data_IF_236881663387
#
_entry.id   IF_236881663387
#
_cell.length_a   1.000
_cell.length_b   1.000
_cell.length_c   1.000
_cell.angle_alpha   90.00
_cell.angle_beta   90.00
_cell.angle_gamma   90.00
#
_symmetry.space_group_name_H-M   'P 1'
#
loop_
_entity.id
_entity.type
_entity.pdbx_description
1 polymer ?
#
# COMPACT_ATOMS: atom_id res chain seq x y z
N UNK A 1 -41.06 10.24 -2.21
CA UNK A 1 -40.01 9.16 -2.42
C UNK A 1 -39.32 8.80 -3.00
N UNK A 2 -37.95 9.31 -3.33
CA UNK A 2 -37.08 9.13 -4.44
C UNK A 2 -36.25 7.59 -3.94
N UNK A 3 -35.94 6.84 -4.43
CA UNK A 3 -35.21 5.61 -4.52
C UNK A 3 -33.87 5.77 -5.02
N UNK A 4 -33.10 6.43 -4.25
CA UNK A 4 -31.75 6.57 -4.49
C UNK A 4 -31.24 5.00 -4.52
N UNK A 5 -31.19 4.34 -6.18
CA UNK A 5 -30.75 3.04 -6.40
C UNK A 5 -29.41 2.99 -5.53
N UNK A 6 -28.30 2.98 -4.37
CA UNK A 6 -27.80 2.84 -3.92
C UNK A 6 -26.55 1.68 -4.61
N UNK A 7 -26.62 1.68 -6.24
CA UNK A 7 -25.45 1.23 -6.64
C UNK A 7 -24.61 0.70 -6.25
N UNK A 8 -24.31 -0.85 -5.65
CA UNK A 8 -23.73 -1.55 -4.78
C UNK A 8 -22.09 -1.12 -5.07
N UNK A 9 -21.38 -0.48 -4.65
CA UNK A 9 -20.13 -0.46 -5.20
C UNK A 9 -19.44 -1.69 -5.29
N UNK A 10 -18.33 -1.96 -6.54
CA UNK A 10 -17.89 -3.01 -6.81
C UNK A 10 -16.20 -2.62 -6.42
N UNK A 11 -15.69 -3.15 -4.83
CA UNK A 11 -14.57 -3.10 -4.39
C UNK A 11 -13.47 -3.72 -5.25
N UNK A 12 -13.78 -4.67 -6.07
CA UNK A 12 -12.73 -5.33 -7.05
C UNK A 12 -12.38 -4.45 -7.93
N UNK A 13 -12.97 -3.24 -8.58
CA UNK A 13 -12.48 -2.72 -9.53
C UNK A 13 -11.80 -1.36 -9.61
N UNK A 14 -11.92 -1.19 -8.11
CA UNK A 14 -9.82 -0.66 -7.59
C UNK A 14 -9.12 -1.05 -7.62
N UNK A 15 -9.15 -2.25 -6.93
CA UNK A 15 -8.00 -3.27 -6.88
C UNK A 15 -7.38 -3.71 -8.11
N UNK A 16 -8.26 -4.08 -9.42
CA UNK A 16 -8.01 -4.21 -10.63
C UNK A 16 -7.30 -3.00 -11.17
N UNK A 17 -7.93 -1.78 -11.01
CA UNK A 17 -7.90 -0.53 -11.62
C UNK A 17 -6.20 0.22 -11.06
N UNK A 18 -6.03 -0.31 -9.77
CA UNK A 18 -5.01 0.28 -8.66
C UNK A 18 -3.68 -0.80 -9.14
N UNK A 19 -3.66 -2.21 -9.62
CA UNK A 19 -3.01 -3.11 -9.95
C UNK A 19 -3.02 -2.85 -11.67
N UNK A 20 -3.83 -2.25 -12.56
CA UNK A 20 -3.51 -1.84 -13.77
C UNK A 20 -2.61 -0.46 -13.92
N UNK A 21 -2.86 0.54 -12.69
CA UNK A 21 -1.63 1.90 -12.86
C UNK A 21 -0.31 1.37 -12.68
N UNK A 22 -0.56 0.52 -11.50
CA UNK A 22 0.90 -0.19 -11.20
C UNK A 22 1.82 -0.61 -11.80
N UNK A 23 0.93 -1.90 -13.14
CA UNK A 23 1.74 -2.71 -14.20
C UNK A 23 2.23 -1.68 -15.19
N UNK A 24 1.59 -1.00 -15.40
CA UNK A 24 1.59 0.49 -16.37
C UNK A 24 2.82 1.28 -15.86
N UNK A 25 3.24 1.75 -14.56
CA UNK A 25 4.08 2.33 -13.87
C UNK A 25 5.28 1.30 -13.72
N UNK A 26 5.16 0.06 -13.75
CA UNK A 26 6.17 -0.84 -13.35
C UNK A 26 6.89 -1.18 -15.20
N UNK A 27 6.19 -1.23 -16.01
CA UNK A 27 6.28 -1.43 -17.65
C UNK A 27 6.84 0.12 -18.07
N UNK A 28 6.58 1.39 -17.93
CA UNK A 28 6.95 2.39 -17.67
C UNK A 28 8.73 2.23 -17.72
N UNK A 29 9.60 2.78 -16.78
CA UNK A 29 10.82 2.76 -16.89
C UNK A 29 11.62 1.55 -17.39
N UNK A 30 11.71 0.26 -17.47
CA UNK A 30 12.43 -0.23 -18.85
C UNK A 30 11.96 -0.08 -20.10
N UNK A 31 10.46 0.39 -20.53
CA UNK A 31 10.13 0.37 -21.60
C UNK A 31 11.18 1.68 -22.35
N UNK A 32 10.48 3.12 -21.63
CA UNK A 32 11.19 4.51 -21.65
C UNK A 32 12.87 4.15 -22.00
N UNK A 33 13.79 3.26 -21.51
CA UNK A 33 15.14 3.34 -21.49
C UNK A 33 15.11 2.46 -22.32
N UNK A 34 14.35 1.60 -22.48
CA UNK A 34 14.98 0.21 -24.18
C UNK A 34 14.31 0.90 -25.31
N UNK A 35 13.23 2.23 -25.58
CA UNK A 35 12.80 2.63 -26.68
C UNK A 35 14.19 3.36 -27.60
N UNK A 36 14.82 4.25 -26.81
CA UNK A 36 16.57 4.37 -27.68
C UNK A 36 17.48 3.42 -28.26
N UNK A 37 17.22 2.42 -27.60
CA UNK A 37 18.21 1.21 -28.50
C UNK A 37 17.41 0.50 -29.73
N UNK A 38 15.91 0.55 -29.25
CA UNK A 38 15.14 -0.30 -30.64
C UNK A 38 15.01 1.01 -31.96
N UNK A 39 15.35 2.00 -31.63
CA UNK A 39 14.84 3.07 -32.48
C UNK A 39 15.82 4.04 -32.67
N UNK A 40 17.38 3.39 -32.36
CA UNK A 40 18.67 4.07 -32.65
C UNK A 40 19.16 4.66 -33.94
N UNK A 41 18.07 4.74 -34.99
CA UNK A 41 18.73 4.84 -36.39
C UNK A 41 17.88 6.71 -37.14
N UNK A 42 17.29 7.12 -36.20
CA UNK A 42 16.52 8.27 -36.40
C UNK A 42 16.30 9.96 -36.20
N UNK A 43 17.55 10.42 -36.45
CA UNK A 43 17.25 12.01 -35.76
C UNK A 43 17.49 12.25 -34.39
N UNK A 44 18.67 12.23 -33.35
CA UNK A 44 18.97 13.85 -32.58
C UNK A 44 18.59 14.83 -33.47
N UNK A 45 17.62 15.57 -32.33
CA UNK A 45 17.70 16.85 -31.84
C UNK A 45 15.96 17.34 -31.42
N UNK A 46 15.60 18.41 -30.31
CA UNK A 46 17.19 18.38 -29.80
C UNK A 46 16.37 18.34 -27.95
N UNK A 47 17.37 18.56 -26.83
CA UNK A 47 17.01 18.00 -25.84
C UNK A 47 16.57 17.29 -24.96
N UNK A 48 17.49 16.02 -25.51
CA UNK A 48 18.24 14.90 -25.07
C UNK A 48 17.13 13.30 -24.84
N UNK A 49 15.84 13.70 -25.45
CA UNK A 49 15.31 12.60 -26.18
C UNK A 49 14.32 12.43 -27.50
N UNK A 50 14.66 11.49 -28.33
CA UNK A 50 14.02 11.12 -29.42
C UNK A 50 12.67 11.56 -29.80
N UNK A 51 11.98 12.29 -30.88
CA UNK A 51 11.12 11.93 -31.12
C UNK A 51 10.26 11.18 -31.02
N UNK A 52 10.67 9.72 -31.49
CA UNK A 52 10.04 8.03 -30.90
C UNK A 52 9.87 8.05 -29.10
N UNK A 53 10.60 8.56 -28.37
CA UNK A 53 10.71 8.40 -26.76
C UNK A 53 9.50 9.96 -26.27
N UNK A 54 9.70 11.02 -27.02
CA UNK A 54 8.48 11.91 -26.89
C UNK A 54 7.11 11.56 -27.22
N UNK A 55 6.76 10.77 -28.42
CA UNK A 55 5.56 10.20 -28.70
C UNK A 55 5.25 9.30 -27.53
N UNK A 56 6.36 8.39 -26.80
CA UNK A 56 5.64 6.74 -26.00
C UNK A 56 5.60 7.82 -24.74
N UNK A 57 6.50 8.94 -24.03
CA UNK A 57 6.02 9.34 -23.23
C UNK A 57 4.99 10.60 -23.21
N UNK A 58 4.09 10.50 -24.42
CA UNK A 58 2.77 11.77 -24.07
C UNK A 58 1.92 10.63 -24.49
N UNK A 59 2.12 9.61 -25.13
CA UNK A 59 1.14 8.55 -24.89
C UNK A 59 0.84 7.62 -23.49
N UNK A 60 2.16 7.94 -22.82
CA UNK A 60 1.82 7.17 -21.36
C UNK A 60 1.45 8.22 -20.57
N UNK A 61 1.48 9.51 -20.35
CA UNK A 61 0.99 10.65 -20.00
C UNK A 61 -0.52 10.60 -20.24
N UNK A 62 -1.12 10.50 -21.24
CA UNK A 62 -2.60 10.30 -21.62
C UNK A 62 -3.04 8.95 -20.98
N UNK A 63 -2.22 7.82 -20.80
CA UNK A 63 -3.18 7.01 -20.40
C UNK A 63 -2.98 6.74 -18.94
N UNK A 64 -1.81 7.50 -18.41
CA UNK A 64 -1.69 7.56 -17.14
C UNK A 64 -2.67 8.76 -16.36
N UNK A 65 -3.09 10.02 -17.51
CA UNK A 65 -4.13 11.31 -17.26
C UNK A 65 -5.74 10.72 -17.18
N UNK A 66 -5.66 9.15 -18.18
CA UNK A 66 -6.77 8.94 -18.53
C UNK A 66 -7.42 8.00 -17.17
N UNK A 67 -6.48 6.78 -16.84
CA UNK A 67 -6.61 6.19 -15.32
C UNK A 67 -6.62 7.03 -14.04
N UNK A 68 -5.98 7.96 -14.13
CA UNK A 68 -6.47 8.85 -12.95
C UNK A 68 -7.83 9.35 -13.08
N UNK A 69 -8.50 9.51 -14.03
CA UNK A 69 -9.63 9.71 -14.18
C UNK A 69 -10.56 8.92 -13.93
N UNK A 70 -10.86 7.77 -13.88
CA UNK A 70 -11.15 6.48 -13.80
C UNK A 70 -11.11 6.19 -12.54
N UNK A 71 -10.06 6.25 -11.94
CA UNK A 71 -9.27 5.73 -10.71
C UNK A 71 -10.18 7.05 -9.87
N UNK A 72 -10.23 8.38 -9.90
CA UNK A 72 -10.84 9.49 -9.32
C UNK A 72 -12.38 9.57 -9.05
N UNK A 73 -13.18 8.97 -10.61
CA UNK A 73 -14.31 8.36 -10.20
C UNK A 73 -14.53 7.13 -9.47
N UNK A 74 -13.81 6.19 -9.63
CA UNK A 74 -14.11 4.98 -8.61
C UNK A 74 -13.65 5.25 -7.24
N UNK A 75 -12.65 6.02 -7.33
CA UNK A 75 -12.40 6.58 -5.48
C UNK A 75 -13.69 7.13 -4.85
N UNK A 76 -14.13 8.52 -5.86
CA UNK A 76 -15.63 8.62 -5.26
C UNK A 76 -17.10 8.27 -4.95
N UNK A 77 -16.77 7.45 -5.56
CA UNK A 77 -18.02 6.04 -5.06
C UNK A 77 -17.75 5.02 -4.24
N UNK A 78 -16.52 4.85 -3.89
CA UNK A 78 -16.27 4.31 -3.04
C UNK A 78 -16.34 5.00 -1.73
N UNK A 79 -15.72 6.66 -2.10
CA UNK A 79 -15.62 7.88 -0.42
C UNK A 79 -17.03 7.69 0.27
N UNK A 80 -18.25 8.20 -1.16
CA UNK A 80 -19.87 7.50 -0.62
C UNK A 80 -19.96 6.91 0.20
N UNK A 81 -19.48 5.40 -0.20
CA UNK A 81 -20.05 4.83 1.10
C UNK A 81 -19.11 4.66 2.88
N UNK A 82 -18.41 5.51 2.72
CA UNK A 82 -17.41 5.90 3.81
C UNK A 82 -18.23 7.20 4.73
N UNK A 83 -18.67 6.84 6.10
CA UNK A 83 -19.04 8.27 6.96
C UNK A 83 -17.85 8.79 7.13
N UNK A 84 -18.36 10.08 7.67
CA UNK A 84 -17.22 11.48 7.75
C UNK A 84 -16.32 10.75 9.16
N UNK A 85 -16.75 9.55 10.02
CA UNK A 85 -15.83 9.22 11.15
C UNK A 85 -14.96 8.16 10.75
N UNK A 86 -15.78 7.47 10.01
CA UNK A 86 -14.51 6.37 9.40
C UNK A 86 -13.48 7.20 7.98
N UNK A 87 -13.63 8.11 7.59
CA UNK A 87 -12.52 8.83 6.89
C UNK A 87 -11.83 9.73 7.52
N UNK A 88 -12.21 10.43 8.91
CA UNK A 88 -11.50 11.46 9.75
C UNK A 88 -10.75 10.51 10.32
N UNK A 89 -11.19 9.17 10.88
CA UNK A 89 -10.23 8.55 11.57
C UNK A 89 -9.43 7.77 11.14
N UNK A 90 -9.55 7.34 9.59
CA UNK A 90 -8.39 6.70 8.51
C UNK A 90 -7.30 8.03 8.57
N UNK A 91 -7.86 8.77 8.50
CA UNK A 91 -6.81 10.36 7.88
C UNK A 91 -5.56 10.19 9.64
N UNK A 92 -6.29 10.63 10.37
CA UNK A 92 -5.78 11.03 11.63
C UNK A 92 -4.88 9.36 12.18
N UNK A 93 -5.09 8.50 11.85
CA UNK A 93 -4.24 7.15 11.65
C UNK A 93 -3.24 7.35 10.85
N UNK A 94 -3.43 7.63 9.70
CA UNK A 94 -2.80 7.67 8.50
C UNK A 94 -1.50 8.81 8.22
N UNK A 95 -2.23 10.10 9.04
CA UNK A 95 -1.03 10.96 9.41
C UNK A 95 -0.11 10.80 10.51
N UNK A 96 -0.75 9.90 11.99
CA UNK A 96 0.07 10.04 12.82
C UNK A 96 1.37 8.27 12.43
N UNK A 97 0.49 7.30 11.34
CA UNK A 97 1.88 6.87 10.89
C UNK A 97 2.74 7.19 9.70
N UNK A 98 2.51 8.19 9.20
CA UNK A 98 3.19 9.44 8.71
C UNK A 98 4.66 9.44 9.48
N UNK A 99 4.53 9.72 10.29
CA UNK A 99 5.05 10.71 11.48
C UNK A 99 6.06 9.17 12.22
N UNK A 100 5.34 8.27 12.45
CA UNK A 100 5.95 6.96 12.57
C UNK A 100 7.12 6.26 11.62
N UNK A 101 6.35 6.43 10.60
CA UNK A 101 7.34 6.03 9.20
C UNK A 101 8.43 6.72 9.51
N UNK A 102 8.47 7.97 9.48
CA UNK A 102 9.72 9.37 9.36
C UNK A 102 10.56 8.67 10.73
N UNK A 103 10.12 8.61 11.73
CA UNK A 103 10.94 8.53 12.90
C UNK A 103 11.63 6.89 13.08
N UNK A 104 10.59 6.10 12.41
CA UNK A 104 11.18 4.54 12.49
C UNK A 104 12.17 5.21 11.39
N UNK A 105 12.31 5.45 9.99
CA UNK A 105 13.44 5.82 9.71
C UNK A 105 14.80 6.37 9.72
N UNK A 106 14.36 7.48 10.53
CA UNK A 106 15.90 8.03 11.06
C UNK A 106 16.12 7.44 12.16
N UNK A 107 15.73 6.26 13.04
CA UNK A 107 16.30 5.42 13.82
C UNK A 107 17.00 4.06 13.11
N UNK A 108 16.56 3.84 11.74
CA UNK A 108 17.29 2.82 11.20
C UNK A 108 18.01 3.18 10.56
N UNK A 109 18.38 4.38 9.69
CA UNK A 109 19.45 4.93 9.06
C UNK A 109 20.27 5.49 10.06
N UNK A 110 20.08 6.26 11.07
CA UNK A 110 20.71 6.67 11.82
C UNK A 110 21.58 5.92 13.17
N UNK A 111 20.72 5.54 14.77
CA UNK A 111 21.58 5.14 15.32
C UNK A 111 21.78 3.56 15.46
N UNK A 112 20.42 2.95 14.49
CA UNK A 112 21.14 1.63 14.49
C UNK A 112 21.55 0.84 13.01
N UNK A 113 22.10 2.08 12.01
CA UNK A 113 22.17 1.55 10.53
C UNK A 113 23.47 1.35 10.53
N UNK A 114 24.45 0.96 11.65
CA UNK A 114 25.43 0.41 11.48
C UNK A 114 24.96 -1.41 11.68
N UNK A 115 24.19 -1.98 12.61
CA UNK A 115 23.34 -3.00 12.96
C UNK A 115 22.43 -3.36 11.56
N UNK A 116 21.99 -2.26 11.40
CA UNK A 116 21.08 -2.45 9.94
C UNK A 116 21.93 -3.01 8.83
N UNK A 117 22.84 -2.39 8.49
CA UNK A 117 23.82 -2.73 7.16
C UNK A 117 24.66 -4.00 7.48
N UNK A 118 25.13 -4.17 8.57
CA UNK A 118 25.98 -5.51 8.80
C UNK A 118 24.71 -6.59 9.08
N UNK A 119 23.32 -6.40 9.04
CA UNK A 119 22.67 -7.54 8.61
C UNK A 119 22.11 -8.09 7.61
N UNK A 120 22.68 -7.64 6.48
CA UNK A 120 22.73 -7.92 5.08
C UNK A 120 21.35 -8.42 4.51
N UNK A 121 21.16 -9.54 4.11
CA UNK A 121 19.45 -9.97 3.80
C UNK A 121 18.44 -9.88 4.80
N UNK A 122 19.02 -10.29 5.98
CA UNK A 122 18.18 -10.03 7.54
C UNK A 122 17.71 -8.14 7.64
N UNK A 123 18.24 -7.49 7.51
CA UNK A 123 18.11 -6.17 7.51
C UNK A 123 16.30 -5.87 7.47
N UNK A 124 15.39 -6.29 6.43
CA UNK A 124 14.30 -6.16 5.99
C UNK A 124 13.52 -6.85 7.72
N UNK A 125 13.99 -7.27 8.68
CA UNK A 125 13.11 -7.71 10.13
C UNK A 125 13.28 -6.47 10.43
N UNK A 126 13.49 -5.03 9.92
CA UNK A 126 12.71 -3.75 10.88
C UNK A 126 11.72 -3.36 9.97
N UNK A 127 11.45 -3.89 8.75
CA UNK A 127 10.44 -3.45 7.80
C UNK A 127 8.95 -3.84 8.16
N UNK A 128 8.60 -4.36 9.33
CA UNK A 128 6.67 -4.27 9.69
C UNK A 128 6.38 -2.91 10.31
N UNK A 129 7.21 -2.57 10.47
CA UNK A 129 6.53 -1.03 11.19
C UNK A 129 5.55 -0.48 10.27
N UNK A 130 6.56 -0.27 8.98
CA UNK A 130 6.14 0.54 7.35
C UNK A 130 4.84 0.13 7.21
N UNK A 131 4.23 -0.78 7.31
CA UNK A 131 2.91 -1.61 6.79
C UNK A 131 1.89 -2.14 7.84
N UNK A 132 2.18 -1.14 9.09
CA UNK A 132 0.52 -1.23 10.25
C UNK A 132 -0.66 -0.51 9.81
N UNK A 133 -0.32 0.76 8.96
CA UNK A 133 -1.18 1.21 8.70
C UNK A 133 -2.59 0.19 7.81
N UNK A 134 -1.50 -0.47 6.54
CA UNK A 134 -2.17 -1.68 6.04
C UNK A 134 -3.03 -2.52 6.46
N UNK A 135 -2.66 -2.94 7.72
CA UNK A 135 -3.98 -3.39 8.14
C UNK A 135 -4.68 -3.37 9.43
N UNK A 136 -4.07 -2.37 10.44
CA UNK A 136 -4.55 -1.74 11.34
C UNK A 136 -6.08 -0.96 10.91
N UNK A 137 -5.95 -0.40 10.10
CA UNK A 137 -7.28 0.95 9.23
C UNK A 137 -8.32 -0.22 8.89
N UNK A 138 -8.44 -1.18 8.35
CA UNK A 138 -8.90 -2.79 7.56
C UNK A 138 -9.21 -3.15 8.65
N UNK A 139 -8.83 -3.65 9.68
CA UNK A 139 -9.01 -4.28 10.76
C UNK A 139 -10.30 -3.25 11.53
N UNK A 140 -10.32 -1.92 11.69
CA UNK A 140 -10.85 -1.79 12.39
C UNK A 140 -12.07 -0.67 11.34
N UNK A 141 -11.84 -0.83 10.65
CA UNK A 141 -13.30 0.10 9.84
C UNK A 141 -13.95 -0.85 8.91
N UNK A 142 -13.18 -2.00 8.74
CA UNK A 142 -13.98 -3.18 7.62
C UNK A 142 -14.41 -3.11 6.57
N UNK A 143 -14.10 -2.12 5.89
CA UNK A 143 -14.81 -1.61 4.72
C UNK A 143 -13.47 -1.69 2.85
N UNK A 144 -14.29 -2.09 2.21
CA UNK A 144 -13.51 -1.78 0.61
C UNK A 144 -12.63 -0.58 0.41
N UNK A 145 -11.02 -0.90 0.35
CA UNK A 145 -10.58 0.08 -0.01
C UNK A 145 -9.68 0.62 1.30
N UNK A 146 -9.69 0.34 2.29
CA UNK A 146 -9.66 0.31 4.08
C UNK A 146 -7.83 0.46 3.99
N UNK A 147 -7.20 -0.92 3.56
CA UNK A 147 -5.88 -1.19 3.69
C UNK A 147 -5.65 -0.57 2.53
N UNK A 148 -5.62 0.33 1.10
CA UNK A 148 -4.69 0.81 0.33
C UNK A 148 -5.00 2.66 0.83
N UNK A 149 -6.25 2.63 1.37
CA UNK A 149 -6.12 3.74 1.75
C UNK A 149 -5.13 4.68 3.01
N UNK A 150 -5.72 3.71 3.43
CA UNK A 150 -4.59 3.42 5.22
C UNK A 150 -3.13 3.84 4.74
N UNK A 151 -2.63 2.78 4.05
CA UNK A 151 -0.77 2.55 3.99
C UNK A 151 -0.73 3.50 2.95
N UNK A 152 -1.58 3.79 1.67
CA UNK A 152 -0.82 4.65 0.60
C UNK A 152 -1.07 5.75 0.78
N UNK A 153 -2.01 6.85 1.67
CA UNK A 153 -2.28 8.05 2.36
C UNK A 153 -1.10 7.92 3.50
N UNK A 154 -0.61 7.10 4.60
CA UNK A 154 0.59 7.01 5.27
C UNK A 154 1.59 7.26 4.38
N UNK A 155 2.23 6.07 3.79
CA UNK A 155 3.09 6.35 2.63
C UNK A 155 3.31 7.99 1.55
N UNK A 156 2.02 7.91 1.46
CA UNK A 156 2.01 9.66 0.57
C UNK A 156 2.31 10.97 1.87
N UNK A 157 1.90 10.63 2.63
CA UNK A 157 2.24 11.60 3.82
C UNK A 157 3.54 11.75 3.94
N UNK A 158 4.18 10.43 4.36
CA UNK A 158 5.59 10.01 5.43
C UNK A 158 6.59 10.59 4.21
N UNK A 159 6.43 10.71 2.35
CA UNK A 159 7.03 10.98 1.92
C UNK A 159 7.32 12.71 1.77
N UNK A 160 5.77 13.42 2.19
CA UNK A 160 5.61 15.06 2.06
C UNK A 160 6.31 15.00 3.76
N UNK A 161 6.71 14.61 4.39
CA UNK A 161 6.75 14.84 5.68
C UNK A 161 8.50 14.76 5.47
N UNK A 162 9.19 14.60 4.72
CA UNK A 162 10.60 14.31 4.20
C UNK A 162 11.13 12.64 4.25
N UNK A 163 10.57 12.06 4.10
CA UNK A 163 11.09 10.60 4.74
C UNK A 163 12.43 10.48 3.44
N UNK A 164 13.25 9.73 4.63
CA UNK A 164 14.51 9.72 3.23
C UNK A 164 14.70 8.47 2.28
N UNK A 165 13.83 8.04 2.21
CA UNK A 165 13.55 7.11 1.26
C UNK A 165 12.49 7.62 -0.10
N UNK A 166 12.33 9.38 -0.14
CA UNK A 166 12.28 9.62 -0.95
C UNK A 166 10.50 9.09 -1.86
N UNK A 167 10.03 9.70 -2.84
CA UNK A 167 8.77 9.35 -3.83
C UNK A 167 8.70 7.76 -3.56
N UNK A 168 9.63 7.62 -4.05
CA UNK A 168 9.48 5.77 -4.66
C UNK A 168 9.51 4.64 -3.22
N UNK A 169 10.10 4.75 -2.66
CA UNK A 169 10.32 4.21 -1.03
C UNK A 169 9.50 4.60 -0.30
N UNK A 170 8.46 5.89 -0.10
CA UNK A 170 7.75 6.10 0.96
C UNK A 170 5.82 5.82 -0.32
N UNK A 171 6.09 6.65 -0.83
CA UNK A 171 4.63 7.41 -1.50
C UNK A 171 3.81 5.81 -2.58
N UNK A 172 4.90 5.91 -3.22
CA UNK A 172 5.10 4.39 -4.21
C UNK A 172 5.11 2.98 -3.31
N UNK A 173 5.45 2.73 -2.07
CA UNK A 173 6.01 1.90 -1.51
C UNK A 173 4.57 1.95 -0.72
N UNK A 174 3.73 2.63 0.29
CA UNK A 174 2.89 2.51 0.76
C UNK A 174 1.81 2.44 -0.39
N UNK A 175 1.65 2.78 -1.56
CA UNK A 175 0.37 2.21 -2.58
C UNK A 175 0.28 0.87 -2.66
N UNK A 176 1.68 0.40 -2.79
CA UNK A 176 2.02 -1.15 -3.43
C UNK A 176 1.34 -2.18 -2.80
N UNK A 177 2.00 -1.61 -1.15
CA UNK A 177 1.72 -2.75 0.70
C UNK A 177 0.17 -2.46 0.63
N UNK A 178 -0.02 -1.32 0.62
CA UNK A 178 -1.61 -1.44 0.23
C UNK A 178 -2.51 -1.67 -0.10
N UNK A 179 -2.14 -1.70 -1.85
CA UNK A 179 -2.67 -2.36 -2.81
C UNK A 179 -2.46 -4.56 -2.17
N UNK A 180 -1.22 -4.73 -1.95
CA UNK A 180 -1.29 -6.11 -1.65
C UNK A 180 -1.87 -6.55 -0.44
N UNK A 181 -1.87 -5.67 0.97
CA UNK A 181 -2.80 -5.84 1.94
C UNK A 181 -4.59 -5.51 1.44
N UNK A 182 -4.88 -5.08 0.45
CA UNK A 182 -6.18 -4.87 0.26
C UNK A 182 -7.01 -6.54 -0.43
N UNK A 183 -6.18 -7.54 -1.33
CA UNK A 183 -5.97 -8.26 -2.01
C UNK A 183 -6.72 -9.62 -1.21
N UNK A 184 -5.99 -9.93 -0.39
CA UNK A 184 -7.13 -10.87 0.42
C UNK A 184 -8.69 -10.31 1.19
N UNK A 185 -8.25 -8.90 1.77
CA UNK A 185 -9.91 -8.50 2.11
C UNK A 185 -10.91 -8.43 0.87
N UNK A 186 -10.62 -8.18 -0.35
CA UNK A 186 -11.12 -8.48 -1.62
C UNK A 186 -11.44 -9.94 -2.14
N UNK A 187 -10.50 -10.66 -1.99
CA UNK A 187 -11.28 -12.07 -2.24
C UNK A 187 -12.10 -12.42 -1.28
N UNK A 188 -12.28 -11.96 -0.16
CA UNK A 188 -13.26 -12.10 0.93
C UNK A 188 -14.33 -11.33 0.98
N UNK A 189 -14.47 -10.78 -0.10
CA UNK A 189 -15.41 -9.27 -0.49
C UNK A 189 -15.67 -9.01 1.00
N UNK A 190 -14.77 -8.78 1.53
CA UNK A 190 -14.99 -7.35 2.90
C UNK A 190 -15.52 -7.84 3.88
N UNK A 191 -16.12 -9.19 3.99
CA UNK A 191 -16.97 -9.91 5.03
C UNK A 191 -16.00 -10.93 6.46
N UNK A 192 -14.60 -10.76 5.94
CA UNK A 192 -13.23 -11.53 6.67
C UNK A 192 -12.41 -10.72 7.09
N UNK A 193 -12.04 -10.56 8.24
CA UNK A 193 -10.93 -10.15 8.95
C UNK A 193 -10.42 -10.80 10.26
N UNK A 194 -10.48 -11.90 10.53
CA UNK A 194 -10.22 -12.71 11.46
C UNK A 194 -9.29 -12.93 10.96
N UNK A 195 -7.96 -13.66 11.68
CA UNK A 195 -6.18 -13.64 11.89
C UNK A 195 -6.03 -14.39 10.71
N UNK A 196 -7.34 -15.73 10.17
CA UNK A 196 -5.92 -15.90 8.85
C UNK A 196 -6.35 -15.07 7.24
N UNK A 197 -7.48 -13.91 7.41
CA UNK A 197 -7.35 -13.15 6.74
C UNK A 197 -6.29 -12.13 6.55
N UNK A 198 -5.78 -11.84 7.87
CA UNK A 198 -5.11 -10.81 8.14
C UNK A 198 -3.70 -11.27 7.76
N UNK A 199 -3.23 -12.29 8.00
CA UNK A 199 -2.12 -13.03 7.89
C UNK A 199 -2.33 -12.63 6.39
N UNK A 200 -2.90 -13.81 5.82
CA UNK A 200 -3.05 -13.59 4.01
C UNK A 200 -2.66 -12.48 3.60
N UNK A 201 -3.01 -11.15 4.31
CA UNK A 201 -2.84 -9.86 3.90
C UNK A 201 -1.53 -8.97 3.98
N UNK A 202 -1.09 -9.80 5.16
CA UNK A 202 0.64 -9.65 5.49
C UNK A 202 1.20 -10.29 4.35
N UNK A 203 1.49 -11.21 4.48
CA UNK A 203 1.68 -12.12 3.29
C UNK A 203 1.76 -11.55 1.44
N UNK A 204 0.56 -11.14 1.20
CA UNK A 204 0.42 -10.62 -0.17
C UNK A 204 0.96 -9.47 0.17
N UNK A 205 1.20 -8.45 0.80
CA UNK A 205 1.68 -6.94 0.85
C UNK A 205 3.17 -6.82 1.42
N UNK A 206 3.50 -8.09 1.75
CA UNK A 206 5.28 -8.15 1.68
C UNK A 206 5.48 -8.37 0.25
N UNK A 207 4.77 -9.43 -0.03
CA UNK A 207 5.08 -10.01 -1.67
C UNK A 207 5.26 -8.38 -2.74
N UNK A 208 4.16 -7.86 -2.63
CA UNK A 208 3.86 -6.66 -3.37
C UNK A 208 5.14 -5.82 -3.22
N UNK A 209 5.42 -5.44 -2.02
CA UNK A 209 6.29 -4.69 -1.00
C UNK A 209 7.77 -5.27 -2.17
N UNK A 210 7.80 -6.25 -1.62
CA UNK A 210 8.84 -6.74 -2.59
C UNK A 210 9.40 -6.87 -3.61
N UNK A 211 8.22 -6.78 -4.83
CA UNK A 211 8.20 -7.39 -6.03
C UNK A 211 8.26 -6.10 -7.11
N UNK A 212 7.75 -4.90 -6.19
CA UNK A 212 7.28 -3.85 -6.84
C UNK A 212 8.38 -2.66 -6.20
N UNK A 213 9.16 -2.70 -5.15
CA UNK A 213 9.71 -1.15 -4.63
C UNK A 213 10.81 -2.15 -4.37
N UNK A 214 11.40 -3.38 -4.03
CA UNK A 214 13.02 -4.13 -3.37
C UNK A 214 14.15 -3.83 -4.84
N UNK A 215 13.58 -4.51 -5.53
CA UNK A 215 14.37 -4.42 -6.44
C UNK A 215 15.02 -2.90 -7.48
N UNK A 216 14.05 -1.94 -7.11
CA UNK A 216 14.69 -0.46 -7.91
C UNK A 216 15.93 -0.33 -7.19
N UNK A 217 16.33 -0.72 -6.03
CA UNK A 217 17.90 -0.20 -5.69
C UNK A 217 18.59 -1.49 -5.23
N UNK A 218 17.72 -2.89 -5.52
CA UNK A 218 18.94 -4.37 -4.74
C UNK A 218 18.38 -5.44 -5.95
N UNK A 219 18.46 -5.27 -6.77
CA UNK A 219 18.40 -6.01 -8.12
C UNK A 219 19.32 -6.50 -8.86
N UNK A 220 21.04 -5.67 -8.07
CA UNK A 220 22.25 -6.15 -8.40
C UNK A 220 22.32 -7.48 -7.61
N UNK A 221 21.70 -8.00 -5.88
CA UNK A 221 21.74 -9.53 -5.60
C UNK A 221 21.18 -10.75 -6.17
N UNK A 222 22.41 -11.58 -5.65
CA UNK A 222 21.99 -12.51 -5.86
C UNK A 222 20.59 -13.43 -5.26
N UNK A 223 20.30 -14.46 -6.13
CA UNK A 223 18.93 -14.69 -5.79
C UNK A 223 18.42 -15.66 -4.61
N UNK A 224 19.51 -15.97 -3.80
CA UNK A 224 19.59 -16.25 -2.61
C UNK A 224 19.61 -15.46 -1.51
N UNK A 225 19.97 -14.28 -1.83
CA UNK A 225 20.15 -13.28 -1.11
C UNK A 225 18.62 -12.40 -0.98
N UNK A 226 17.93 -12.35 -2.26
CA UNK A 226 16.79 -11.79 -2.38
C UNK A 226 15.72 -12.61 -1.87
N UNK A 227 15.88 -13.94 -1.95
CA UNK A 227 14.83 -14.55 -1.33
C UNK A 227 15.31 -14.43 0.48
N UNK A 228 15.99 -14.58 1.06
CA UNK A 228 16.64 -14.42 2.63
C UNK A 228 15.80 -13.16 2.97
N UNK A 229 16.13 -12.14 1.82
CA UNK A 229 15.60 -10.49 2.13
C UNK A 229 13.83 -10.51 1.94
N UNK A 230 13.27 -11.29 1.43
CA UNK A 230 11.81 -11.95 1.02
C UNK A 230 11.27 -12.48 2.71
N UNK A 231 12.12 -13.43 3.17
CA UNK A 231 11.72 -14.17 4.17
C UNK A 231 11.56 -13.21 5.21
N UNK A 232 13.08 -12.67 5.65
CA UNK A 232 12.93 -11.55 6.45
C UNK A 232 11.72 -10.38 6.72
N UNK A 233 11.55 -10.05 5.13
CA UNK A 233 10.52 -9.09 5.24
C UNK A 233 9.11 -9.40 5.25
N UNK A 234 8.51 -11.13 5.37
CA UNK A 234 7.23 -11.62 5.46
C UNK A 234 7.52 -11.94 7.22
N UNK A 235 8.44 -12.19 7.94
CA UNK A 235 8.64 -12.63 8.78
C UNK A 235 8.47 -11.18 9.65
N UNK A 236 8.89 -10.15 9.24
CA UNK A 236 8.68 -8.80 10.12
C UNK A 236 7.10 -8.31 9.87
N UNK A 237 6.52 -8.42 8.62
CA UNK A 237 5.35 -7.67 8.30
C UNK A 237 4.22 -8.87 9.19
N UNK A 238 4.01 -9.67 9.23
CA UNK A 238 3.48 -10.79 10.03
C UNK A 238 3.98 -10.66 11.50
N UNK A 239 4.96 -10.88 12.62
CA UNK A 239 4.93 -10.14 13.60
C UNK A 239 4.99 -8.63 14.19
N UNK A 240 4.99 -7.79 13.07
CA UNK A 240 5.30 -6.28 13.82
C UNK A 240 4.18 -5.92 13.03
N UNK A 241 3.99 -5.97 11.50
CA UNK A 241 2.75 -5.29 10.57
C UNK A 241 1.11 -5.71 11.16
N UNK A 242 0.95 -7.36 10.82
CA UNK A 242 -0.31 -7.74 11.35
C UNK A 242 -0.34 -7.99 12.98
N UNK A 243 0.62 -8.86 13.36
CA UNK A 243 0.52 -8.51 15.25
C UNK A 243 0.25 -7.33 15.78
N UNK A 244 1.35 -6.69 15.44
CA UNK A 244 1.46 -5.20 16.32
C UNK A 244 -0.52 -4.48 15.50
N UNK A 245 -0.78 -4.47 14.10
CA UNK A 245 -2.16 -3.90 14.30
C UNK A 245 -3.20 -4.55 14.83
N UNK A 246 -3.22 -5.75 15.24
CA UNK A 246 -3.95 -6.57 15.83
C UNK A 246 -4.18 -6.00 17.84
N UNK A 247 -3.03 -6.35 18.16
CA UNK A 247 -2.28 -5.85 19.49
C UNK A 247 -3.19 -4.16 19.49
N UNK A 248 -2.82 -3.30 18.85
CA UNK A 248 -3.00 -2.05 18.91
C UNK A 248 -4.50 -1.78 18.50
N UNK A 249 -5.40 -2.48 17.92
CA UNK A 249 -6.21 -2.19 17.56
C UNK A 249 -7.52 -2.87 19.16
N UNK A 250 -6.81 -3.52 19.80
CA UNK A 250 -7.38 -4.49 20.93
C UNK A 250 -7.33 -3.41 22.03
N UNK A 251 -5.90 -2.88 22.12
CA UNK A 251 -5.53 -1.58 22.89
C UNK A 251 -6.61 -0.29 22.89
N UNK A 252 -7.07 -0.06 21.94
CA UNK A 252 -8.02 1.06 21.19
C UNK A 252 -9.51 0.59 21.69
N UNK A 253 -9.89 -0.64 21.23
CA UNK A 253 -10.96 -1.10 21.89
C UNK A 253 -11.48 -1.32 23.16
N UNK A 254 -10.12 -0.70 24.11
CA UNK A 254 -10.27 -1.00 25.74
C UNK A 254 -10.24 0.60 26.15
N UNK A 255 -10.03 1.79 25.33
CA UNK A 255 -10.43 2.42 25.67
C UNK A 255 -11.69 3.42 25.44
N UNK A 256 -12.61 2.43 24.66
CA UNK A 256 -13.72 2.60 23.86
C UNK A 256 -13.57 3.48 23.20
N UNK A 257 -12.81 3.91 22.53
CA UNK A 257 -12.80 5.10 20.81
C UNK A 257 -13.26 4.51 20.25
N UNK A 258 -13.25 2.67 19.82
CA UNK A 258 -13.41 2.32 18.86
C UNK A 258 -14.87 1.93 18.79
N UNK A 259 -15.81 2.32 20.16
CA UNK A 259 -17.18 1.01 19.97
C UNK A 259 -18.28 2.19 18.98
N UNK A 260 -17.82 2.63 17.85
CA UNK A 260 -18.83 3.27 16.61
C UNK A 260 -17.93 2.64 15.71
N UNK A 261 -16.97 1.67 15.93
CA UNK A 261 -16.60 1.47 14.37
C UNK A 261 -17.17 -0.30 14.33
N UNK A 262 -16.67 -1.17 13.45
CA UNK A 262 -17.55 -2.64 12.70
C UNK A 262 -16.50 -3.27 13.38
N UNK A 263 -15.02 -2.96 13.91
CA UNK A 263 -14.31 -4.21 14.50
C UNK A 263 -15.15 -4.23 16.13
N UNK A 264 -15.84 -3.30 16.63
CA UNK A 264 -16.84 -3.63 17.65
C UNK A 264 -18.07 -4.01 17.91
N UNK A 265 -18.57 -3.72 16.57
CA UNK A 265 -20.21 -3.96 16.40
C UNK A 265 -20.45 -5.03 15.79
N UNK A 266 -19.38 -5.61 14.85
CA UNK A 266 -19.63 -6.86 14.02
C UNK A 266 -19.55 -8.46 15.34
N UNK A 267 -18.41 -7.90 16.58
CA UNK A 267 -18.32 -9.06 17.69
C UNK A 267 -19.57 -8.91 18.43
N UNK A 268 -20.37 -8.30 18.45
CA UNK A 268 -21.55 -8.06 19.37
C UNK A 268 -22.62 -9.07 18.77
N UNK A 269 -22.51 -9.27 17.53
CA UNK A 269 -23.40 -9.99 16.63
C UNK A 269 -23.33 -11.16 16.83
N UNK A 270 -21.95 -11.56 16.69
CA UNK A 270 -21.59 -12.54 16.56
C UNK A 270 -22.34 -13.67 18.08
N UNK A 271 -21.70 -13.08 19.13
CA UNK A 271 -21.85 -13.13 20.51
C UNK A 271 -23.81 -13.41 20.82
N UNK A 272 -24.59 -12.57 19.83
CA UNK A 272 -25.74 -13.00 20.04
C UNK A 272 -26.51 -13.80 19.26
N UNK A 273 -25.56 -14.08 18.26
CA UNK A 273 -26.62 -16.09 17.30
C UNK A 273 -25.73 -17.12 17.52
N UNK A 274 -24.91 -16.92 18.54
CA UNK A 274 -24.28 -18.12 19.31
C UNK A 274 -25.24 -18.55 20.24
N UNK A 275 -26.07 -18.42 21.08
CA UNK A 275 -27.03 -18.74 21.98
C UNK A 275 -28.39 -19.17 21.76
#
# INVERSE_FOLDING_TARGET
>A
MLKQDTQQFDGRKLALLGVALLVIFIAWIPLYNWIPDVWASTATDLSGATIPQAIVATVFWLVVIALLFVLSRAAGELLDAWSTTELVTMAVLAVIFAVIFNIWSAIVSGPLGGLYNQLGPWNSLFSGIWFIPGFLVPYIIRKPGAALLGEGVAGFLSFLLGSPWGFMGAAIAGLTQGIGAEVPFAATNWRRYGLPTMLASGLVSAIASFVFVYPMWNAQYALDWLALNLLATIISVEVIGVGGSILLAEALKNTGVLNRFAIVRGAKTEEKGGR
#
